data_IF_875434808302
#
_entry.id   IF_875434808302
#
_cell.length_a   1.000
_cell.length_b   1.000
_cell.length_c   1.000
_cell.angle_alpha   90.00
_cell.angle_beta   90.00
_cell.angle_gamma   90.00
#
_symmetry.space_group_name_H-M   'P 1'
#
loop_
_entity.id
_entity.type
_entity.pdbx_description
1 polymer ?
#
# COMPACT_ATOMS: atom_id res chain seq x y z
N UNK A 1 25.51 -38.30 43.67
CA UNK A 1 25.68 -37.71 45.17
C UNK A 1 23.93 -36.79 45.14
N UNK A 2 23.39 -37.74 46.36
CA UNK A 2 23.49 -38.58 47.88
C UNK A 2 22.40 -39.18 47.93
N UNK A 3 23.14 -40.79 48.16
CA UNK A 3 22.31 -41.46 48.72
C UNK A 3 22.39 -41.86 50.06
N UNK A 4 22.10 -41.06 51.30
CA UNK A 4 21.84 -41.07 51.97
C UNK A 4 21.58 -40.14 52.89
N UNK A 5 19.95 -40.28 52.80
CA UNK A 5 18.89 -39.59 53.28
C UNK A 5 18.07 -40.62 53.48
N UNK A 6 18.28 -41.07 54.63
CA UNK A 6 17.58 -42.53 55.46
C UNK A 6 16.92 -41.71 56.29
N UNK A 7 15.59 -40.83 56.06
CA UNK A 7 14.42 -39.78 56.66
C UNK A 7 14.28 -40.14 58.37
N UNK A 8 15.48 -39.13 59.06
CA UNK A 8 15.36 -39.37 60.60
C UNK A 8 14.10 -39.28 61.38
N UNK A 9 13.02 -38.83 60.13
CA UNK A 9 11.63 -39.27 61.12
C UNK A 9 10.87 -40.28 60.07
N UNK A 10 11.51 -41.32 59.51
CA UNK A 10 10.80 -42.71 58.94
C UNK A 10 11.52 -43.26 60.50
N UNK A 11 12.99 -43.78 60.78
CA UNK A 11 13.37 -44.57 62.32
C UNK A 11 12.76 -43.81 63.68
N UNK A 12 11.83 -42.56 63.89
CA UNK A 12 11.07 -42.55 64.47
C UNK A 12 10.08 -42.66 64.21
N UNK A 13 9.14 -42.89 63.22
CA UNK A 13 7.54 -43.80 63.32
C UNK A 13 8.13 -45.03 63.25
N UNK A 14 8.84 -45.69 63.04
CA UNK A 14 9.35 -47.24 63.27
C UNK A 14 9.47 -47.36 65.18
N UNK A 15 10.01 -46.61 65.76
CA UNK A 15 10.29 -46.32 67.01
C UNK A 15 8.96 -46.27 67.94
N UNK A 16 8.54 -45.14 67.16
CA UNK A 16 6.80 -45.35 68.30
C UNK A 16 5.83 -46.19 67.52
N UNK A 17 6.10 -46.48 66.67
CA UNK A 17 5.04 -47.97 65.87
C UNK A 17 5.41 -49.10 66.96
N UNK A 18 7.02 -49.16 67.26
CA UNK A 18 7.54 -50.83 68.34
C UNK A 18 6.97 -50.28 69.32
N UNK A 19 7.20 -49.24 69.78
CA UNK A 19 6.84 -49.19 71.33
C UNK A 19 5.64 -48.98 71.33
N UNK A 20 4.67 -48.44 71.07
CA UNK A 20 2.88 -48.93 70.78
C UNK A 20 2.43 -50.59 70.28
N UNK A 21 3.15 -50.97 70.25
CA UNK A 21 2.73 -52.59 69.49
C UNK A 21 3.24 -53.24 70.72
N UNK A 22 4.18 -53.14 72.00
CA UNK A 22 4.42 -53.76 72.89
C UNK A 22 3.35 -53.63 74.22
N UNK A 23 3.09 -51.62 73.98
CA UNK A 23 2.46 -51.31 74.85
C UNK A 23 1.18 -52.22 75.56
N UNK A 24 -0.19 -52.60 74.81
CA UNK A 24 -1.51 -52.86 74.76
C UNK A 24 -1.43 -54.55 75.42
N UNK A 25 -0.70 -55.15 75.05
CA UNK A 25 0.19 -56.48 75.57
C UNK A 25 0.70 -56.55 76.78
N UNK A 26 1.50 -55.28 77.37
CA UNK A 26 1.91 -55.13 78.63
C UNK A 26 0.83 -55.00 79.51
N UNK A 27 -0.26 -53.98 79.33
CA UNK A 27 -1.64 -53.20 79.89
C UNK A 27 -2.26 -54.48 80.17
N UNK A 28 -2.80 -55.39 79.33
CA UNK A 28 -3.47 -56.56 79.08
C UNK A 28 -3.13 -57.41 80.20
N UNK A 29 -1.94 -57.91 80.41
CA UNK A 29 -0.45 -58.62 81.01
C UNK A 29 -0.96 -57.96 82.98
N UNK A 30 -0.94 -56.32 82.81
CA UNK A 30 -0.83 -55.88 84.21
C UNK A 30 -2.11 -55.83 84.65
N UNK A 31 -3.49 -55.87 83.73
CA UNK A 31 -4.64 -55.91 84.37
C UNK A 31 -5.39 -56.79 85.50
N UNK A 32 -5.41 -58.24 84.04
CA UNK A 32 -5.84 -59.54 84.23
C UNK A 32 -5.22 -60.14 85.45
N UNK A 33 -4.32 -59.47 86.07
CA UNK A 33 -3.32 -60.12 87.46
C UNK A 33 -4.43 -59.67 88.46
N UNK A 34 -4.71 -58.48 88.27
CA UNK A 34 -5.40 -57.59 89.50
C UNK A 34 -6.72 -58.60 90.18
N UNK A 35 -6.50 -58.81 91.27
CA UNK A 35 -7.72 -60.30 91.54
C UNK A 35 -9.21 -59.62 92.38
N UNK A 36 -9.07 -58.73 92.27
CA UNK A 36 -10.68 -57.99 92.70
C UNK A 36 -11.61 -57.64 91.76
N UNK A 37 -11.55 -57.77 90.61
CA UNK A 37 -12.60 -57.68 89.78
C UNK A 37 -13.62 -58.82 89.33
N UNK A 38 -15.03 -58.54 88.98
CA UNK A 38 -16.07 -59.71 88.91
C UNK A 38 -15.36 -60.31 87.30
N UNK A 39 -16.22 -61.93 87.00
CA UNK A 39 -16.16 -61.94 85.58
C UNK A 39 -16.96 -61.40 84.97
N UNK A 40 -17.93 -60.44 84.66
CA UNK A 40 -18.41 -59.87 83.96
C UNK A 40 -17.60 -57.96 83.78
N UNK A 41 -17.13 -58.19 85.15
CA UNK A 41 -16.03 -57.18 84.96
C UNK A 41 -14.74 -56.86 84.24
N UNK A 42 -14.74 -58.17 84.20
CA UNK A 42 -13.00 -58.34 83.66
C UNK A 42 -13.43 -58.12 81.99
N UNK A 43 -14.26 -59.00 80.91
CA UNK A 43 -15.04 -58.79 79.76
C UNK A 43 -15.06 -57.48 79.44
N UNK A 44 -15.80 -56.58 80.09
CA UNK A 44 -16.11 -55.24 79.85
C UNK A 44 -14.95 -54.43 79.91
N UNK A 45 -14.15 -54.51 80.65
CA UNK A 45 -12.59 -53.70 80.69
C UNK A 45 -11.68 -54.46 79.29
N UNK A 46 -11.72 -55.50 79.38
CA UNK A 46 -11.09 -55.91 78.25
C UNK A 46 -11.30 -55.71 76.62
N UNK A 47 -12.81 -55.60 76.72
CA UNK A 47 -13.79 -55.17 75.56
C UNK A 47 -13.46 -53.79 75.52
N UNK A 48 -13.44 -53.19 76.26
CA UNK A 48 -12.96 -51.80 76.59
C UNK A 48 -11.85 -51.24 76.20
N UNK A 49 -10.56 -52.05 76.70
CA UNK A 49 -9.14 -51.92 76.08
C UNK A 49 -8.74 -52.22 74.56
N UNK A 50 -9.71 -53.25 74.32
CA UNK A 50 -9.72 -53.91 72.91
C UNK A 50 -10.03 -53.02 71.50
N UNK A 51 -11.06 -52.40 72.03
CA UNK A 51 -12.06 -51.01 71.43
C UNK A 51 -10.79 -50.02 71.33
N UNK A 52 -10.75 -49.39 72.67
CA UNK A 52 -9.52 -48.37 72.47
C UNK A 52 -8.25 -48.90 71.73
N UNK A 53 -7.42 -49.65 71.71
CA UNK A 53 -6.67 -50.29 70.95
C UNK A 53 -7.30 -50.41 69.46
N UNK A 54 -7.76 -50.93 68.95
CA UNK A 54 -8.44 -50.90 67.66
C UNK A 54 -8.89 -49.50 67.51
N UNK A 55 -9.63 -48.66 68.14
CA UNK A 55 -9.58 -47.15 67.40
C UNK A 55 -8.23 -46.25 67.35
N UNK A 56 -7.76 -46.55 68.41
CA UNK A 56 -5.70 -46.09 68.37
C UNK A 56 -5.50 -46.45 66.87
N UNK A 57 -5.02 -47.83 67.10
CA UNK A 57 -4.54 -48.64 65.85
C UNK A 57 -5.02 -47.81 64.40
N UNK A 58 -6.42 -47.90 64.03
CA UNK A 58 -6.86 -47.31 63.29
C UNK A 58 -6.96 -46.00 63.07
N UNK A 59 -6.60 -44.78 64.05
CA UNK A 59 -6.39 -43.90 64.08
C UNK A 59 -4.64 -43.40 63.69
N UNK A 60 -3.85 -44.57 63.46
CA UNK A 60 -2.76 -44.23 63.62
C UNK A 60 -2.31 -44.83 61.74
N UNK A 61 -3.18 -46.12 61.54
CA UNK A 61 -3.04 -46.07 60.27
C UNK A 61 -3.57 -44.99 59.29
N UNK A 62 -4.64 -44.32 59.50
CA UNK A 62 -5.20 -42.89 59.46
C UNK A 62 -3.93 -42.05 58.97
N UNK A 63 -3.44 -41.64 59.98
CA UNK A 63 -2.45 -41.25 60.04
C UNK A 63 -1.06 -41.02 59.42
N UNK A 64 -0.73 -42.41 59.19
CA UNK A 64 -0.06 -43.09 58.24
C UNK A 64 -0.08 -42.89 56.92
N UNK A 65 -1.65 -43.62 56.60
CA UNK A 65 -1.64 -43.04 55.02
C UNK A 65 -1.88 -41.68 54.98
N UNK A 66 -2.32 -40.71 55.59
CA UNK A 66 -2.31 -39.59 55.43
C UNK A 66 -1.24 -38.98 54.78
N UNK A 67 -0.10 -39.18 55.86
CA UNK A 67 1.24 -38.97 55.75
C UNK A 67 2.29 -39.32 54.08
N UNK A 68 1.73 -40.80 54.02
CA UNK A 68 2.09 -41.11 52.76
C UNK A 68 1.55 -40.45 51.33
N UNK A 69 0.08 -40.20 51.81
CA UNK A 69 -0.76 -39.68 50.96
C UNK A 69 -0.15 -38.23 50.69
N UNK A 70 -0.08 -37.44 51.24
CA UNK A 70 0.86 -36.30 51.75
C UNK A 70 1.98 -36.26 50.81
N UNK A 71 3.23 -36.75 50.97
CA UNK A 71 4.37 -37.17 50.58
C UNK A 71 4.49 -37.61 48.77
N UNK A 72 3.48 -38.69 48.80
CA UNK A 72 3.09 -38.85 47.09
C UNK A 72 2.64 -37.83 46.67
N UNK A 73 2.02 -36.74 47.05
CA UNK A 73 1.52 -35.69 46.48
C UNK A 73 2.08 -34.53 45.85
N UNK A 74 3.16 -34.36 47.12
CA UNK A 74 4.29 -33.24 46.68
C UNK A 74 5.35 -34.15 45.97
N UNK A 75 5.70 -35.04 45.46
CA UNK A 75 6.44 -35.73 44.82
C UNK A 75 5.64 -35.49 43.85
N UNK A 76 4.37 -36.15 43.59
CA UNK A 76 3.48 -35.97 41.90
C UNK A 76 3.89 -34.04 41.78
N UNK A 77 3.61 -33.13 42.90
CA UNK A 77 3.72 -32.02 42.71
C UNK A 77 5.29 -31.26 41.86
N UNK A 78 6.23 -31.93 43.08
CA UNK A 78 7.64 -31.69 41.99
C UNK A 78 7.75 -32.17 40.57
N UNK A 79 7.42 -33.56 40.30
CA UNK A 79 7.49 -33.68 38.82
C UNK A 79 6.58 -33.20 37.77
N UNK A 80 5.69 -32.78 37.92
CA UNK A 80 4.79 -31.82 37.41
C UNK A 80 5.56 -30.76 37.15
N UNK A 81 6.21 -30.14 38.07
CA UNK A 81 7.15 -28.76 38.02
C UNK A 81 8.00 -28.99 36.94
N UNK A 82 8.60 -30.09 36.81
CA UNK A 82 10.02 -30.51 36.32
C UNK A 82 9.44 -30.87 34.66
N UNK A 83 8.24 -31.00 34.59
CA UNK A 83 7.75 -31.60 33.59
C UNK A 83 7.51 -30.31 32.43
N UNK A 84 6.75 -29.33 33.21
CA UNK A 84 5.94 -27.99 32.64
C UNK A 84 7.24 -27.25 32.44
N UNK A 85 8.38 -27.09 33.09
CA UNK A 85 9.59 -26.74 33.19
C UNK A 85 10.67 -27.93 31.50
N UNK A 86 10.30 -29.06 31.58
CA UNK A 86 10.93 -29.53 30.33
C UNK A 86 10.29 -29.06 29.20
N UNK A 87 8.76 -29.09 28.94
CA UNK A 87 7.76 -28.76 28.22
C UNK A 87 8.14 -27.56 27.40
N UNK A 88 8.49 -26.10 28.63
CA UNK A 88 8.72 -24.94 28.03
C UNK A 88 10.36 -24.78 27.90
N UNK A 89 11.18 -25.62 28.02
CA UNK A 89 12.49 -25.49 27.33
C UNK A 89 12.72 -26.40 26.12
N UNK A 90 11.80 -27.46 25.85
CA UNK A 90 11.40 -27.94 24.58
C UNK A 90 11.00 -26.91 23.77
N UNK A 91 9.49 -26.48 24.03
CA UNK A 91 9.12 -25.40 23.19
C UNK A 91 10.42 -24.17 22.81
N UNK A 92 10.81 -23.46 23.91
CA UNK A 92 12.18 -22.76 23.67
C UNK A 92 13.08 -23.35 22.36
N UNK A 93 13.31 -24.30 22.84
CA UNK A 93 14.48 -24.90 21.71
C UNK A 93 13.76 -25.42 20.31
N UNK A 94 12.77 -25.79 20.20
CA UNK A 94 11.64 -25.65 18.83
C UNK A 94 12.22 -24.47 18.31
N UNK A 95 11.18 -23.46 19.17
CA UNK A 95 11.56 -22.18 18.64
C UNK A 95 13.00 -21.90 17.65
N UNK A 96 13.91 -22.15 18.40
CA UNK A 96 15.42 -21.23 18.38
C UNK A 96 15.53 -21.95 16.89
N UNK A 97 15.45 -23.55 16.70
CA UNK A 97 15.87 -24.52 15.93
C UNK A 97 14.74 -23.95 14.49
N UNK A 98 13.65 -23.08 14.68
CA UNK A 98 13.19 -22.59 13.52
C UNK A 98 13.35 -21.19 13.21
N UNK A 99 13.64 -20.85 13.79
CA UNK A 99 14.42 -19.18 14.06
C UNK A 99 15.84 -19.28 12.62
N UNK A 100 16.67 -20.53 13.27
CA UNK A 100 18.24 -20.88 13.02
C UNK A 100 17.61 -21.06 11.59
N UNK A 101 16.67 -22.31 11.19
CA UNK A 101 16.52 -22.97 9.87
C UNK A 101 15.99 -21.73 8.89
N UNK A 102 15.18 -20.53 9.43
CA UNK A 102 14.77 -19.66 8.51
C UNK A 102 15.87 -18.28 8.42
N UNK A 103 16.79 -18.32 9.33
CA UNK A 103 18.16 -17.30 8.92
C UNK A 103 18.82 -18.41 8.06
N UNK A 104 19.32 -19.44 8.07
CA UNK A 104 20.00 -19.99 6.96
C UNK A 104 19.50 -20.06 5.72
N UNK A 105 18.10 -20.41 5.12
CA UNK A 105 17.42 -20.60 4.26
C UNK A 105 17.50 -18.63 3.44
N UNK A 106 17.18 -18.24 4.59
CA UNK A 106 17.57 -16.42 4.20
C UNK A 106 19.51 -16.21 3.90
N UNK A 107 20.21 -16.62 4.57
CA UNK A 107 21.32 -16.71 4.10
C UNK A 107 22.17 -16.83 2.73
N UNK A 108 21.61 -18.09 2.69
CA UNK A 108 21.41 -18.90 1.50
C UNK A 108 21.21 -18.29 0.40
N UNK A 109 20.03 -17.70 0.28
CA UNK A 109 19.40 -16.89 -0.80
C UNK A 109 19.81 -15.64 -0.85
N UNK A 110 20.43 -15.22 -0.02
CA UNK A 110 21.12 -13.71 -0.49
C UNK A 110 22.51 -14.17 -0.89
N UNK A 111 23.40 -15.18 -0.64
CA UNK A 111 24.34 -15.68 -1.25
C UNK A 111 24.06 -16.17 -2.77
N UNK A 112 23.31 -16.93 -3.22
CA UNK A 112 22.11 -17.63 -4.52
C UNK A 112 22.26 -16.23 -5.85
N UNK A 113 21.83 -15.32 -5.16
CA UNK A 113 21.37 -13.99 -5.75
C UNK A 113 22.50 -13.60 -6.70
N UNK A 114 23.89 -13.77 -6.19
CA UNK A 114 24.96 -13.04 -6.93
C UNK A 114 25.46 -14.13 -7.49
N UNK A 115 24.80 -15.30 -7.65
CA UNK A 115 25.29 -16.82 -8.76
C UNK A 115 25.01 -16.27 -10.43
N UNK A 116 26.18 -16.83 -10.82
CA UNK A 116 26.11 -16.38 -12.54
C UNK A 116 24.74 -16.96 -13.11
N UNK A 117 23.92 -18.12 -13.05
CA UNK A 117 23.37 -18.68 -13.76
C UNK A 117 22.25 -17.89 -13.38
N UNK A 118 21.00 -17.51 -14.08
CA UNK A 118 19.93 -17.12 -14.03
C UNK A 118 18.76 -17.59 -13.38
N UNK A 119 18.97 -18.81 -13.44
CA UNK A 119 17.52 -20.31 -12.86
C UNK A 119 18.06 -20.08 -11.20
N UNK A 120 19.21 -20.09 -10.54
CA UNK A 120 20.15 -19.72 -9.22
C UNK A 120 19.44 -18.40 -8.96
N UNK A 121 19.71 -17.38 -9.67
CA UNK A 121 19.08 -16.04 -8.92
C UNK A 121 17.51 -16.09 -9.08
N UNK A 122 16.43 -16.61 -9.78
CA UNK A 122 15.30 -16.54 -9.68
C UNK A 122 14.86 -17.80 -8.56
N UNK A 123 15.25 -18.66 -8.75
CA UNK A 123 14.85 -19.10 -7.39
C UNK A 123 15.48 -19.02 -6.20
N UNK A 124 16.77 -18.37 -5.30
CA UNK A 124 17.30 -17.33 -5.04
C UNK A 124 15.87 -16.40 -4.62
N UNK A 125 15.33 -15.32 -5.57
CA UNK A 125 14.83 -14.55 -5.08
C UNK A 125 13.18 -14.89 -4.39
N UNK A 126 12.62 -16.42 -4.91
CA UNK A 126 11.15 -16.79 -4.68
C UNK A 126 11.53 -17.14 -3.39
N UNK A 127 12.78 -17.70 -3.14
CA UNK A 127 12.67 -17.84 -1.53
C UNK A 127 13.31 -16.93 -0.34
N UNK A 128 13.61 -15.45 -0.73
CA UNK A 128 13.38 -14.18 -0.56
C UNK A 128 12.05 -13.77 0.03
N UNK A 129 11.13 -14.12 -1.09
CA UNK A 129 9.28 -14.24 -1.11
C UNK A 129 9.48 -13.96 -0.08
N UNK A 130 9.53 -16.11 0.22
CA UNK A 130 8.74 -16.59 0.77
C UNK A 130 9.53 -16.64 2.45
N UNK A 131 10.50 -16.29 2.80
CA UNK A 131 10.87 -15.67 4.03
C UNK A 131 10.05 -13.87 4.04
N UNK A 132 10.00 -13.10 3.78
CA UNK A 132 9.44 -12.11 3.45
C UNK A 132 7.77 -11.95 4.18
N UNK A 133 7.06 -13.04 3.61
CA UNK A 133 5.59 -13.97 3.78
C UNK A 133 5.79 -14.18 5.42
N UNK A 134 6.80 -15.22 5.62
CA UNK A 134 7.03 -15.87 6.97
C UNK A 134 7.38 -14.56 7.67
N UNK A 135 8.02 -13.68 7.96
CA UNK A 135 8.54 -12.68 9.09
C UNK A 135 8.44 -11.34 8.42
N UNK A 136 7.31 -10.69 8.90
CA UNK A 136 6.86 -9.31 8.65
C UNK A 136 8.49 -8.15 9.21
N UNK A 137 9.32 -8.93 10.16
CA UNK A 137 10.98 -8.17 10.64
C UNK A 137 11.82 -8.31 9.74
N UNK A 138 11.79 -9.43 8.49
CA UNK A 138 12.96 -9.71 7.51
C UNK A 138 11.75 -8.99 6.16
N UNK A 139 10.45 -8.57 6.04
CA UNK A 139 9.98 -8.49 5.09
C UNK A 139 10.52 -7.22 4.04
N UNK A 140 10.49 -6.19 4.99
CA UNK A 140 11.10 -4.75 4.45
C UNK A 140 12.63 -5.04 4.02
N UNK A 141 13.55 -6.00 4.41
CA UNK A 141 15.38 -6.19 4.30
C UNK A 141 15.41 -6.95 2.79
N UNK A 142 14.31 -7.80 2.67
CA UNK A 142 14.09 -8.53 1.72
C UNK A 142 13.77 -7.67 0.76
N UNK A 143 12.78 -6.86 0.10
CA UNK A 143 12.10 -5.97 -0.34
C UNK A 143 13.62 -5.00 -0.82
N UNK A 144 14.24 -4.64 0.29
CA UNK A 144 16.07 -3.73 0.25
C UNK A 144 16.53 -4.61 -0.92
N UNK A 145 16.75 -5.87 -0.43
CA UNK A 145 17.67 -6.44 -1.28
C UNK A 145 17.44 -6.54 -2.67
N UNK A 146 16.18 -6.83 -2.66
CA UNK A 146 15.75 -7.04 -4.17
C UNK A 146 16.00 -6.08 -4.75
N UNK A 147 15.18 -4.65 -4.32
CA UNK A 147 15.39 -3.45 -5.31
C UNK A 147 17.08 -3.08 -5.77
N UNK A 148 18.00 -3.97 -3.97
CA UNK A 148 19.03 -3.37 -4.58
C UNK A 148 20.03 -4.26 -5.70
N UNK A 149 19.77 -5.49 -5.84
CA UNK A 149 19.76 -6.09 -7.26
C UNK A 149 19.06 -5.89 -8.46
N UNK A 150 17.35 -4.92 -8.57
CA UNK A 150 17.44 -4.80 -9.21
C UNK A 150 18.23 -3.73 -10.25
N UNK A 151 19.02 -2.44 -9.03
CA UNK A 151 19.61 -1.71 -9.32
C UNK A 151 21.05 -2.09 -9.65
N UNK A 152 21.16 -2.87 -9.70
CA UNK A 152 23.20 -3.38 -9.80
C UNK A 152 22.54 -4.16 -11.73
N UNK A 153 21.69 -4.80 -11.77
CA UNK A 153 21.38 -5.57 -13.32
C UNK A 153 20.44 -4.92 -14.07
N UNK A 154 19.69 -3.99 -13.84
CA UNK A 154 19.32 -2.83 -14.50
C UNK A 154 20.02 -1.28 -14.52
N UNK A 155 21.16 -0.99 -14.63
CA UNK A 155 21.30 0.18 -14.82
C UNK A 155 20.86 0.96 -16.21
N UNK A 156 20.55 1.98 -16.17
CA UNK A 156 20.06 2.99 -17.35
C UNK A 156 21.71 3.38 -17.98
N UNK A 157 22.37 2.80 -19.25
CA UNK A 157 23.16 3.15 -19.67
C UNK A 157 23.24 4.42 -20.12
N UNK A 158 23.48 5.35 -20.12
CA UNK A 158 23.53 6.54 -21.20
C UNK A 158 24.67 6.83 -21.72
N UNK A 159 24.80 5.71 -22.82
CA UNK A 159 25.54 5.78 -24.24
C UNK A 159 25.00 4.53 -25.46
N UNK A 160 24.87 5.06 -26.28
CA UNK A 160 24.87 5.63 -27.42
C UNK A 160 23.81 5.69 -28.75
N UNK A 161 24.10 6.80 -29.41
CA UNK A 161 23.31 6.99 -30.41
C UNK A 161 23.76 5.63 -30.94
N UNK A 162 22.86 4.75 -30.87
CA UNK A 162 22.85 3.18 -31.77
C UNK A 162 21.48 2.73 -32.02
N UNK A 163 21.79 3.02 -33.20
CA UNK A 163 20.70 2.36 -34.62
C UNK A 163 20.20 1.18 -34.21
N UNK A 164 20.18 0.23 -33.38
CA UNK A 164 19.33 -1.02 -33.25
C UNK A 164 17.84 -0.95 -31.94
N UNK A 165 16.86 -0.58 -32.78
CA UNK A 165 15.48 -1.17 -32.19
C UNK A 165 15.73 -2.25 -31.79
N UNK A 166 16.04 -3.06 -30.57
CA UNK A 166 16.14 -3.98 -30.57
C UNK A 166 15.73 -4.25 -29.10
N UNK A 167 14.34 -4.71 -29.39
CA UNK A 167 13.29 -4.73 -27.88
C UNK A 167 13.60 -5.84 -26.80
N UNK A 168 14.84 -4.99 -26.13
CA UNK A 168 15.53 -5.65 -25.17
C UNK A 168 14.57 -6.17 -23.86
N UNK A 169 14.05 -7.39 -23.90
CA UNK A 169 12.75 -7.78 -22.81
C UNK A 169 13.83 -7.42 -21.77
N UNK A 170 13.29 -7.11 -20.22
CA UNK A 170 13.95 -7.16 -19.12
C UNK A 170 14.62 -8.74 -18.96
N UNK A 171 15.69 -8.67 -18.10
CA UNK A 171 16.05 -10.08 -17.85
C UNK A 171 15.43 -10.84 -16.76
N UNK A 172 15.10 -11.69 -17.14
CA UNK A 172 14.33 -12.91 -16.65
C UNK A 172 14.22 -13.22 -14.84
N UNK A 173 15.15 -12.72 -14.60
CA UNK A 173 15.67 -12.80 -13.03
C UNK A 173 15.42 -11.31 -12.55
N UNK A 174 15.69 -9.85 -12.99
CA UNK A 174 15.12 -8.86 -12.90
C UNK A 174 13.45 -8.76 -12.61
N UNK A 175 13.32 -9.26 -13.91
CA UNK A 175 11.35 -9.36 -13.89
C UNK A 175 10.93 -9.84 -12.53
N UNK A 176 11.92 -11.12 -12.39
CA UNK A 176 11.48 -12.19 -11.56
C UNK A 176 11.54 -11.07 -10.20
N UNK A 177 12.28 -10.36 -10.04
CA UNK A 177 12.76 -9.38 -9.12
C UNK A 177 11.56 -8.81 -8.70
N UNK A 178 11.28 -7.81 -9.82
CA UNK A 178 10.18 -6.65 -9.65
C UNK A 178 8.77 -7.32 -9.37
N UNK A 179 8.49 -8.41 -9.98
CA UNK A 179 7.70 -9.32 -9.89
C UNK A 179 7.00 -9.58 -8.10
N UNK A 180 8.30 -9.73 -7.57
CA UNK A 180 7.90 -10.03 -5.88
C UNK A 180 8.15 -8.79 -5.38
N UNK A 181 8.71 -7.65 -5.42
CA UNK A 181 8.75 -6.01 -5.04
C UNK A 181 6.98 -5.61 -4.94
N UNK A 182 7.12 -5.72 -6.56
CA UNK A 182 5.18 -5.42 -6.39
C UNK A 182 4.50 -6.45 -6.07
N UNK A 183 4.45 -7.45 -5.47
CA UNK A 183 3.64 -8.55 -4.63
C UNK A 183 3.32 -8.12 -3.39
N UNK A 184 4.38 -6.83 -3.06
CA UNK A 184 4.67 -6.66 -1.39
C UNK A 184 3.18 -6.05 -0.48
N UNK A 185 3.21 -5.72 0.67
CA UNK A 185 2.34 -5.56 1.35
C UNK A 185 2.82 -4.46 1.67
N UNK A 186 2.27 -2.87 1.25
CA UNK A 186 2.85 -1.70 1.65
C UNK A 186 2.36 -1.44 2.68
N UNK A 187 1.56 -1.52 3.26
CA UNK A 187 0.77 -1.18 4.79
C UNK A 187 2.16 -2.02 5.82
N UNK A 188 2.96 -2.86 5.52
CA UNK A 188 4.05 -3.54 6.51
C UNK A 188 5.33 -2.71 5.84
N UNK A 189 4.91 -1.50 5.00
CA UNK A 189 7.15 -0.60 4.85
C UNK A 189 6.82 -0.02 5.89
N UNK A 190 8.32 0.17 6.34
CA UNK A 190 8.73 0.65 7.72
C UNK A 190 8.15 2.58 7.19
N UNK A 191 7.58 2.72 8.50
CA UNK A 191 7.12 4.23 8.18
C UNK A 191 7.98 5.13 7.63
N UNK A 192 8.02 5.84 6.68
CA UNK A 192 9.36 6.97 5.93
C UNK A 192 9.97 6.26 5.20
N UNK A 193 10.54 5.48 4.62
CA UNK A 193 11.24 4.78 3.91
C UNK A 193 10.62 4.22 2.63
N UNK A 194 11.08 5.03 1.36
CA UNK A 194 10.87 4.02 -0.36
C UNK A 194 11.79 3.44 -0.75
N UNK A 195 11.60 2.59 -1.12
CA UNK A 195 12.46 1.34 -1.82
C UNK A 195 12.81 1.99 -3.10
N UNK A 196 14.41 2.12 -3.34
CA UNK A 196 14.45 2.96 -4.16
C UNK A 196 15.37 1.91 -5.83
N UNK A 197 14.64 2.32 -6.46
CA UNK A 197 14.50 2.24 -8.14
C UNK A 197 15.14 3.13 -8.81
N UNK A 198 15.44 4.04 -8.38
CA UNK A 198 16.39 5.09 -9.23
C UNK A 198 16.88 5.05 -10.40
N UNK A 199 16.86 5.62 -11.21
CA UNK A 199 18.08 4.92 -12.51
C UNK A 199 18.40 3.79 -13.36
N UNK A 200 16.79 3.11 -12.97
CA UNK A 200 17.06 1.77 -13.57
C UNK A 200 16.12 1.57 -15.16
N UNK A 201 16.06 0.61 -15.83
CA UNK A 201 16.37 0.14 -17.19
C UNK A 201 15.52 -0.89 -16.77
N UNK A 202 14.43 -0.54 -16.76
CA UNK A 202 12.89 -1.22 -17.01
C UNK A 202 11.67 -1.57 -18.25
N UNK A 203 12.68 -0.86 -19.36
CA UNK A 203 11.90 -1.10 -20.34
C UNK A 203 11.16 -2.24 -20.61
N UNK A 204 9.84 -1.96 -21.27
CA UNK A 204 8.79 -3.38 -21.90
C UNK A 204 8.91 -4.14 -20.57
N UNK A 205 8.89 -3.93 -19.07
CA UNK A 205 9.20 -4.80 -18.13
C UNK A 205 7.34 -4.80 -18.08
N UNK A 206 6.51 -6.12 -17.40
CA UNK A 206 5.63 -6.44 -17.06
C UNK A 206 5.19 -5.94 -15.45
N UNK A 207 4.80 -5.42 -15.37
CA UNK A 207 4.18 -4.53 -14.01
C UNK A 207 2.55 -4.16 -13.82
N UNK A 208 1.78 -5.34 -14.36
CA UNK A 208 0.24 -5.63 -14.52
C UNK A 208 -0.01 -5.60 -13.20
N UNK A 209 -0.36 -4.92 -12.67
CA UNK A 209 -1.72 -5.14 -11.19
C UNK A 209 -0.51 -4.85 -9.60
N UNK A 210 0.94 -4.71 -10.08
CA UNK A 210 2.29 -4.80 -9.31
C UNK A 210 1.49 -3.29 -8.23
N UNK A 211 2.04 -3.63 -6.89
CA UNK A 211 1.91 -2.26 -5.78
C UNK A 211 3.42 -2.11 -6.17
N UNK A 212 3.76 -0.77 -6.59
CA UNK A 212 4.61 -0.30 -6.58
C UNK A 212 4.48 1.60 -5.90
N UNK A 213 3.49 1.29 -5.10
CA UNK A 213 3.22 2.63 -3.70
C UNK A 213 4.52 3.05 -3.08
N UNK A 214 4.82 4.34 -2.85
CA UNK A 214 5.37 5.08 -2.50
C UNK A 214 7.18 4.17 -3.17
N UNK A 215 7.53 3.76 -3.97
CA UNK A 215 8.55 3.97 -4.65
C UNK A 215 8.90 5.46 -5.22
N UNK A 216 10.64 5.01 -5.09
CA UNK A 216 11.19 6.21 -5.67
C UNK A 216 12.08 5.54 -7.36
N UNK A 217 11.39 6.03 -8.19
CA UNK A 217 11.70 5.76 -10.02
C UNK A 217 12.15 6.87 -10.43
N UNK A 218 12.91 7.94 -9.81
CA UNK A 218 13.81 8.98 -10.44
C UNK A 218 14.48 8.79 -11.72
N UNK A 219 14.42 9.33 -12.68
CA UNK A 219 14.97 9.11 -13.48
C UNK A 219 15.10 7.33 -14.34
N UNK A 220 13.89 6.68 -14.02
CA UNK A 220 14.18 5.08 -14.51
C UNK A 220 13.72 5.43 -15.77
N UNK A 221 13.65 4.11 -16.82
CA UNK A 221 13.64 4.30 -17.99
C UNK A 221 12.22 2.54 -17.94
N UNK A 222 11.03 3.12 -18.14
CA UNK A 222 9.72 2.30 -17.94
C UNK A 222 9.30 2.22 -19.10
N UNK A 223 10.04 2.98 -20.30
CA UNK A 223 9.41 2.87 -21.89
C UNK A 223 9.04 1.51 -22.42
N UNK A 224 7.70 1.15 -22.84
CA UNK A 224 7.03 0.23 -23.27
C UNK A 224 6.68 -0.79 -22.19
N UNK A 225 7.03 -0.15 -21.06
CA UNK A 225 6.34 -0.96 -20.04
C UNK A 225 4.90 -1.54 -19.57
N UNK A 226 4.70 -2.43 -19.70
CA UNK A 226 3.31 -3.14 -19.08
C UNK A 226 2.75 -2.99 -17.38
N UNK A 227 2.17 -1.23 -17.35
CA UNK A 227 1.84 -1.39 -16.19
C UNK A 227 0.29 -1.02 -15.54
N UNK A 228 -0.70 -1.91 -16.49
CA UNK A 228 -2.07 -2.06 -16.72
C UNK A 228 -2.42 -2.03 -15.21
N UNK A 229 -2.90 -1.41 -14.56
CA UNK A 229 -3.77 -1.70 -12.92
C UNK A 229 -2.90 -1.46 -12.34
N UNK A 230 -1.48 -0.99 -12.05
CA UNK A 230 -0.70 -0.96 -11.21
C UNK A 230 -0.82 0.43 -10.36
N UNK A 231 -0.30 0.00 -8.83
CA UNK A 231 -0.52 0.96 -7.93
C UNK A 231 0.38 1.92 -7.61
N UNK A 232 0.69 3.47 -8.37
CA UNK A 232 2.26 3.77 -8.34
C UNK A 232 1.53 5.06 -7.32
N UNK A 233 0.95 4.89 -6.15
CA UNK A 233 0.16 6.05 -5.48
C UNK A 233 1.34 6.62 -4.66
N UNK A 234 1.51 7.68 -4.77
CA UNK A 234 2.78 8.47 -3.54
C UNK A 234 3.92 8.03 -4.21
N UNK A 235 4.32 7.85 -5.52
CA UNK A 235 5.99 7.31 -5.63
C UNK A 235 6.55 8.66 -6.41
N UNK A 236 7.35 8.78 -6.69
CA UNK A 236 8.33 9.57 -6.98
C UNK A 236 8.44 9.11 -8.60
N UNK A 237 8.17 9.43 -9.10
CA UNK A 237 9.21 9.14 -10.83
C UNK A 237 9.37 10.40 -11.78
N UNK A 238 9.94 11.81 -11.19
CA UNK A 238 10.17 12.89 -11.31
C UNK A 238 11.29 12.37 -12.58
N UNK A 239 11.58 12.75 -13.97
CA UNK A 239 12.65 13.03 -15.08
C UNK A 239 12.37 11.20 -15.32
N UNK A 240 11.51 10.84 -15.06
CA UNK A 240 10.78 9.15 -15.46
C UNK A 240 10.82 8.63 -17.03
N UNK A 241 11.55 7.62 -17.83
CA UNK A 241 11.14 7.65 -19.26
C UNK A 241 9.89 6.73 -19.10
N UNK A 242 8.52 6.98 -19.36
CA UNK A 242 7.68 6.16 -19.97
C UNK A 242 6.87 6.26 -21.32
N UNK A 243 7.75 6.26 -22.77
CA UNK A 243 7.42 6.60 -23.67
C UNK A 243 6.55 5.45 -24.22
N UNK A 244 5.58 5.39 -24.63
CA UNK A 244 5.01 4.54 -25.27
C UNK A 244 4.07 3.28 -24.55
N UNK A 245 4.51 3.99 -22.91
CA UNK A 245 4.26 2.52 -22.10
C UNK A 245 2.64 2.54 -21.70
N UNK A 246 2.29 1.25 -21.33
CA UNK A 246 0.79 0.99 -21.04
C UNK A 246 0.21 1.09 -19.57
N UNK A 247 -0.20 2.40 -19.25
CA UNK A 247 -0.78 2.99 -18.12
C UNK A 247 -2.01 2.45 -17.74
N UNK A 248 -2.80 1.83 -18.49
CA UNK A 248 -4.53 1.69 -18.65
C UNK A 248 -4.72 1.39 -17.18
N UNK A 249 -5.74 2.15 -16.72
CA UNK A 249 -6.59 1.95 -15.13
C UNK A 249 -5.83 2.23 -13.86
N UNK A 250 -4.45 2.90 -14.66
CA UNK A 250 -3.12 3.16 -13.41
C UNK A 250 -3.46 3.73 -12.20
N UNK A 251 -3.21 3.59 -11.05
CA UNK A 251 -3.29 4.52 -10.21
C UNK A 251 -1.91 5.07 -9.84
N UNK A 252 -1.67 6.76 -10.34
CA UNK A 252 -0.96 7.72 -9.86
C UNK A 252 -1.12 8.75 -9.16
N UNK A 253 -2.10 8.42 -8.17
CA UNK A 253 -2.71 9.44 -7.00
C UNK A 253 -1.26 10.09 -6.34
N UNK A 254 -1.72 11.27 -6.60
CA UNK A 254 -0.29 12.36 -5.87
C UNK A 254 1.21 11.95 -6.25
N UNK A 255 0.96 11.04 -6.87
CA UNK A 255 2.29 10.40 -7.50
C UNK A 255 3.18 11.49 -8.09
N UNK A 256 4.75 11.87 -7.89
CA UNK A 256 5.55 13.31 -8.62
C UNK A 256 6.08 12.43 -9.86
N UNK A 257 5.67 13.48 -10.81
CA UNK A 257 6.53 12.89 -12.22
C UNK A 257 6.92 14.32 -13.41
N UNK A 258 6.98 15.28 -12.56
CA UNK A 258 7.82 16.04 -12.88
C UNK A 258 8.82 16.03 -14.04
N UNK A 259 8.71 16.90 -14.96
CA UNK A 259 9.53 16.35 -16.52
C UNK A 259 9.83 15.11 -16.49
N UNK A 260 8.37 14.13 -16.47
CA UNK A 260 8.49 12.75 -16.93
C UNK A 260 8.37 12.98 -18.27
N UNK A 261 8.61 11.58 -19.33
CA UNK A 261 8.31 11.46 -20.33
C UNK A 261 6.77 10.43 -20.72
N UNK A 262 6.25 11.05 -20.76
CA UNK A 262 4.85 10.14 -21.12
C UNK A 262 4.02 10.08 -22.39
N UNK A 263 5.12 10.92 -23.49
CA UNK A 263 4.90 10.51 -25.07
C UNK A 263 4.57 9.23 -25.35
N UNK A 264 3.13 9.62 -26.43
CA UNK A 264 2.77 8.17 -26.73
C UNK A 264 2.16 7.41 -25.79
N UNK A 265 2.56 7.49 -24.36
CA UNK A 265 1.79 6.63 -23.37
C UNK A 265 0.56 6.53 -23.62
N UNK A 266 0.06 5.50 -23.16
CA UNK A 266 -1.48 5.07 -22.90
C UNK A 266 -2.47 5.11 -21.27
N UNK A 267 -2.68 6.03 -21.09
CA UNK A 267 -3.11 6.14 -19.68
C UNK A 267 -4.97 6.06 -19.89
N UNK A 268 -5.40 5.84 -20.33
CA UNK A 268 -6.94 5.69 -20.44
C UNK A 268 -7.23 5.23 -19.15
N UNK A 269 -8.44 6.01 -18.50
CA UNK A 269 -8.76 5.51 -17.56
C UNK A 269 -7.90 5.55 -16.14
N UNK A 270 -7.32 6.16 -16.43
CA UNK A 270 -5.66 6.14 -15.33
C UNK A 270 -6.07 7.20 -14.10
N UNK A 271 -5.88 6.89 -12.91
CA UNK A 271 -5.96 7.58 -11.79
C UNK A 271 -5.10 8.69 -11.37
N UNK A 272 -4.72 9.78 -11.60
CA UNK A 272 -3.95 10.81 -11.80
C UNK A 272 -4.62 12.09 -11.04
N UNK A 273 -4.90 11.35 -9.86
CA UNK A 273 -6.00 13.00 -9.24
C UNK A 273 -4.64 13.16 -8.32
N UNK A 274 -4.43 14.69 -8.48
CA UNK A 274 -3.34 15.61 -7.17
C UNK A 274 -1.86 14.86 -7.34
N UNK A 275 -2.07 14.59 -8.55
CA UNK A 275 -0.20 14.19 -9.31
C UNK A 275 0.40 15.35 -9.95
N UNK A 276 1.53 15.26 -9.50
CA UNK A 276 2.21 16.53 -10.23
C UNK A 276 3.24 16.00 -11.44
N UNK A 277 2.35 16.63 -12.28
CA UNK A 277 2.64 16.65 -13.97
C UNK A 277 3.66 17.81 -14.29
N UNK A 278 4.20 18.75 -13.54
CA UNK A 278 4.64 20.04 -14.41
C UNK A 278 5.67 19.54 -14.89
N UNK A 279 5.65 20.41 -16.37
CA UNK A 279 6.40 19.84 -17.51
C UNK A 279 7.12 18.53 -18.07
N UNK A 280 6.30 17.64 -17.47
CA UNK A 280 6.17 16.63 -18.11
C UNK A 280 5.70 16.80 -19.45
N UNK A 281 5.99 15.53 -20.10
CA UNK A 281 5.61 15.66 -21.96
C UNK A 281 4.40 14.24 -22.17
N UNK A 282 3.19 14.77 -22.09
CA UNK A 282 2.12 13.81 -22.44
C UNK A 282 1.72 14.02 -24.10
N UNK A 283 3.02 14.27 -24.96
CA UNK A 283 2.06 14.24 -26.00
C UNK A 283 2.06 13.28 -26.95
N UNK A 284 1.03 13.09 -27.38
CA UNK A 284 0.32 12.26 -28.25
C UNK A 284 -0.35 11.20 -27.28
N UNK A 285 -0.31 11.26 -25.88
CA UNK A 285 -0.56 10.27 -25.16
C UNK A 285 -2.42 10.47 -25.21
N UNK A 286 -2.79 9.06 -24.63
CA UNK A 286 -4.01 8.74 -24.81
C UNK A 286 -4.77 8.77 -23.17
N UNK A 287 -5.48 9.43 -22.82
CA UNK A 287 -6.01 10.01 -21.43
C UNK A 287 -7.58 9.77 -21.43
N UNK A 288 -8.13 9.22 -22.34
CA UNK A 288 -9.58 9.38 -22.60
C UNK A 288 -10.24 8.80 -21.35
N UNK A 289 -11.02 9.41 -20.83
CA UNK A 289 -11.74 9.38 -18.93
C UNK A 289 -10.57 8.86 -18.40
N UNK A 290 -9.43 9.85 -18.21
CA UNK A 290 -8.54 9.69 -17.30
C UNK A 290 -9.41 10.99 -16.21
N UNK A 291 -8.75 10.46 -14.61
CA UNK A 291 -9.19 11.47 -13.86
C UNK A 291 -7.83 12.18 -13.57
N UNK A 292 -7.66 13.09 -14.04
CA UNK A 292 -6.63 14.25 -13.32
C UNK A 292 -7.22 15.25 -12.53
N UNK A 293 -8.06 15.36 -12.12
CA UNK A 293 -8.51 16.23 -10.87
C UNK A 293 -7.60 16.80 -10.41
N UNK A 294 -7.10 18.04 -10.30
CA UNK A 294 -6.38 18.57 -9.22
C UNK A 294 -4.93 18.73 -9.65
N UNK A 295 -4.97 17.58 -10.71
CA UNK A 295 -3.65 17.32 -10.65
C UNK A 295 -2.40 18.79 -11.70
N UNK A 296 -1.55 18.77 -10.75
CA UNK A 296 -0.54 20.22 -11.85
C UNK A 296 0.16 19.97 -12.51
N UNK A 297 -0.37 20.49 -14.00
CA UNK A 297 0.02 20.46 -14.83
C UNK A 297 1.19 21.40 -16.08
N UNK A 298 1.10 22.29 -15.38
CA UNK A 298 2.15 23.72 -14.95
C UNK A 298 3.14 23.39 -16.34
N UNK A 299 3.36 24.05 -17.52
CA UNK A 299 4.14 23.82 -18.85
C UNK A 299 4.04 22.32 -18.83
N UNK A 300 3.16 21.27 -18.69
CA UNK A 300 3.17 20.41 -19.11
C UNK A 300 2.96 20.45 -21.25
N UNK A 301 3.24 19.16 -21.66
CA UNK A 301 3.27 19.19 -23.23
C UNK A 301 1.77 17.93 -23.06
N UNK A 302 1.40 18.49 -23.89
CA UNK A 302 -0.03 17.84 -24.52
C UNK A 302 -0.59 17.94 -25.34
N UNK A 303 0.06 18.09 -26.63
CA UNK A 303 -0.01 18.42 -28.02
C UNK A 303 -0.23 17.42 -29.12
N UNK A 304 -0.98 17.35 -28.89
CA UNK A 304 -2.03 15.90 -29.81
C UNK A 304 -2.75 14.74 -29.14
N UNK A 305 -2.29 15.08 -27.37
CA UNK A 305 -2.92 14.34 -26.79
C UNK A 305 -4.86 13.93 -26.57
N UNK A 306 -4.90 12.67 -26.15
CA UNK A 306 -6.18 12.96 -26.22
C UNK A 306 -7.30 12.65 -24.95
N UNK A 307 -8.03 13.36 -24.47
CA UNK A 307 -7.83 13.74 -23.08
C UNK A 307 -10.12 13.75 -23.33
N UNK A 308 -10.38 12.92 -24.44
CA UNK A 308 -11.95 13.01 -24.40
C UNK A 308 -12.20 12.49 -23.01
N UNK A 309 -13.78 12.83 -22.70
CA UNK A 309 -14.39 12.74 -21.66
C UNK A 309 -13.16 12.74 -19.98
N UNK A 310 -12.29 12.96 -20.14
CA UNK A 310 -11.06 13.25 -19.11
C UNK A 310 -11.71 14.21 -18.08
N UNK A 311 -11.57 14.08 -16.80
CA UNK A 311 -11.72 14.85 -15.85
C UNK A 311 -10.73 15.55 -15.23
N UNK A 312 -10.40 17.02 -15.63
CA UNK A 312 -9.52 17.88 -15.22
C UNK A 312 -9.97 18.86 -14.72
N UNK A 313 -10.63 18.38 -13.60
CA UNK A 313 -11.77 19.64 -12.41
C UNK A 313 -10.66 20.09 -11.75
N UNK A 314 -10.62 21.08 -11.24
CA UNK A 314 -9.77 22.24 -10.52
C UNK A 314 -8.05 21.92 -11.35
N UNK A 315 -7.67 20.90 -11.80
CA UNK A 315 -6.13 21.03 -12.67
C UNK A 315 -5.74 22.65 -12.85
N UNK A 316 -4.13 22.28 -12.69
CA UNK A 316 -3.84 23.86 -12.96
C UNK A 316 -2.33 23.18 -14.50
N UNK A 317 -3.36 24.09 -15.26
CA UNK A 317 -2.36 24.12 -17.16
C UNK A 317 -1.96 25.23 -17.43
N UNK A 318 -1.67 25.57 -16.23
CA UNK A 318 -0.80 27.48 -16.49
C UNK A 318 -0.03 26.93 -17.69
N UNK A 319 0.56 28.06 -18.91
CA UNK A 319 1.10 27.73 -19.30
C UNK A 319 1.51 26.51 -20.34
N UNK A 320 0.45 25.57 -20.19
CA UNK A 320 0.46 23.92 -20.86
C UNK A 320 0.29 24.38 -21.79
N UNK A 321 1.12 23.40 -22.99
CA UNK A 321 0.80 23.09 -24.60
C UNK A 321 -0.25 22.33 -24.92
N UNK A 322 -1.79 22.16 -25.37
CA UNK A 322 -2.65 21.90 -25.66
C UNK A 322 -2.64 21.45 -27.33
N UNK A 323 -1.77 22.05 -28.12
CA UNK A 323 -2.10 21.68 -29.23
C UNK A 323 -2.48 21.13 -30.17
N UNK A 324 -3.80 21.16 -30.94
CA UNK A 324 -4.05 20.13 -31.72
C UNK A 324 -5.05 18.98 -30.45
N UNK A 325 -5.10 18.61 -28.89
CA UNK A 325 -5.55 17.90 -27.97
C UNK A 325 -7.08 18.03 -28.53
N UNK A 326 -7.31 16.69 -27.90
CA UNK A 326 -8.36 15.99 -28.16
C UNK A 326 -9.33 16.25 -26.65
N UNK A 327 -10.74 17.60 -26.25
CA UNK A 327 -11.02 17.30 -25.22
C UNK A 327 -12.29 17.54 -25.24
N UNK A 328 -12.71 16.40 -26.13
CA UNK A 328 -14.41 16.50 -26.06
C UNK A 328 -15.08 15.99 -25.48
N UNK A 329 -15.77 16.54 -24.81
CA UNK A 329 -16.98 16.31 -23.56
C UNK A 329 -16.12 15.91 -21.91
N UNK A 330 -14.54 16.61 -22.23
CA UNK A 330 -13.75 16.64 -21.01
C UNK A 330 -14.22 17.80 -20.21
N UNK A 331 -14.22 17.28 -18.52
CA UNK A 331 -14.35 18.11 -17.69
C UNK A 331 -13.44 19.05 -16.91
N UNK A 332 -13.51 20.52 -17.12
CA UNK A 332 -12.25 21.52 -17.19
C UNK A 332 -12.89 21.96 -15.94
N UNK A 333 -13.90 22.42 -15.36
CA UNK A 333 -14.67 22.92 -14.01
C UNK A 333 -13.47 23.32 -13.75
N UNK A 334 -13.42 24.79 -13.38
CA UNK A 334 -12.98 25.59 -12.08
C UNK A 334 -10.96 25.26 -12.61
N UNK A 335 -11.08 25.14 -14.30
CA UNK A 335 -9.57 24.51 -14.28
C UNK A 335 -8.56 26.05 -14.57
N UNK A 336 -7.66 25.70 -14.12
CA UNK A 336 -6.48 27.33 -14.57
C UNK A 336 -5.91 26.87 -15.72
N UNK A 337 -6.17 27.54 -16.27
CA UNK A 337 -5.55 27.40 -18.14
C UNK A 337 -4.45 28.59 -18.76
N UNK A 338 -4.63 30.05 -18.17
CA UNK A 338 -4.04 30.87 -17.85
C UNK A 338 -2.71 30.62 -19.05
N UNK A 339 -2.43 31.14 -20.20
CA UNK A 339 -1.35 31.00 -21.31
C UNK A 339 -1.68 30.07 -21.72
N UNK A 340 -2.54 29.28 -21.93
CA UNK A 340 -2.25 27.87 -22.25
C UNK A 340 -2.66 28.08 -23.86
N UNK A 341 -1.60 26.94 -24.54
CA UNK A 341 -1.82 27.17 -25.80
C UNK A 341 -2.74 25.92 -26.63
N UNK A 342 -4.10 26.30 -26.72
CA UNK A 342 -5.33 25.29 -27.48
C UNK A 342 -5.35 25.24 -29.11
N UNK A 343 -3.98 25.88 -29.26
CA UNK A 343 -4.47 26.02 -30.99
C UNK A 343 -4.59 24.92 -31.80
N UNK A 344 -5.97 24.96 -32.42
CA UNK A 344 -6.51 23.95 -33.46
C UNK A 344 -6.66 22.69 -32.31
N UNK A 345 -7.00 22.73 -30.98
CA UNK A 345 -7.18 22.16 -30.04
C UNK A 345 -9.33 21.80 -30.26
N UNK A 346 -9.63 20.45 -30.04
CA UNK A 346 -11.10 20.37 -29.89
C UNK A 346 -11.89 20.07 -28.09
N UNK A 347 -12.58 20.85 -28.06
CA UNK A 347 -13.26 21.48 -27.11
C UNK A 347 -14.86 21.00 -27.23
N UNK A 348 -14.94 20.01 -28.02
CA UNK A 348 -16.30 19.94 -28.46
C UNK A 348 -17.35 19.34 -27.46
N UNK A 349 -19.01 20.29 -26.54
CA UNK A 349 -19.20 19.57 -25.56
C UNK A 349 -18.24 19.57 -24.30
N UNK A 350 -17.20 20.29 -24.08
CA UNK A 350 -16.08 20.37 -22.96
C UNK A 350 -17.01 21.25 -22.11
N UNK A 351 -16.91 20.97 -20.85
CA UNK A 351 -17.48 21.89 -19.54
C UNK A 351 -16.30 23.11 -18.94
N UNK A 352 -16.27 23.94 -19.16
CA UNK A 352 -15.17 24.77 -18.67
C UNK A 352 -15.80 25.97 -17.87
N UNK A 353 -16.90 25.95 -16.83
CA UNK A 353 -17.73 26.10 -15.82
C UNK A 353 -16.60 26.95 -14.71
N UNK A 354 -16.68 28.18 -14.94
CA UNK A 354 -15.68 28.92 -14.12
C UNK A 354 -13.90 28.27 -14.35
N UNK A 355 -13.67 28.24 -15.46
CA UNK A 355 -12.49 28.11 -16.14
C UNK A 355 -11.48 29.44 -15.79
N UNK A 356 -10.21 29.69 -15.66
CA UNK A 356 -9.40 30.58 -15.59
C UNK A 356 -8.75 30.61 -17.58
N UNK A 357 -9.25 31.02 -18.45
CA UNK A 357 -8.63 30.70 -19.65
C UNK A 357 -7.48 32.21 -20.25
N UNK A 358 -7.11 33.16 -19.18
CA UNK A 358 -6.93 34.37 -19.69
C UNK A 358 -5.80 34.08 -20.05
N UNK A 359 -5.16 34.94 -21.35
CA UNK A 359 -4.41 35.43 -22.49
C UNK A 359 -3.83 33.69 -22.69
N UNK A 360 -4.97 32.93 -22.81
CA UNK A 360 -5.28 31.24 -23.50
C UNK A 360 -4.99 31.61 -24.98
N UNK A 361 -4.52 30.74 -25.74
CA UNK A 361 -4.56 30.90 -27.14
C UNK A 361 -5.52 29.84 -27.82
N UNK A 362 -6.21 29.76 -27.94
CA UNK A 362 -7.85 29.23 -28.86
C UNK A 362 -7.83 29.65 -30.17
N UNK A 363 -7.27 30.30 -30.83
CA UNK A 363 -7.24 30.08 -32.58
C UNK A 363 -7.71 28.88 -33.14
N UNK A 364 -7.90 29.07 -33.83
CA UNK A 364 -8.71 27.59 -34.65
C UNK A 364 -9.07 26.39 -34.17
N UNK A 365 -9.71 26.84 -32.99
CA UNK A 365 -10.33 25.39 -31.97
C UNK A 365 -11.60 25.60 -32.45
N UNK A 366 -12.06 24.34 -32.44
CA UNK A 366 -13.79 24.10 -32.07
C UNK A 366 -14.13 23.89 -30.96
N UNK A 367 -14.87 24.23 -30.37
CA UNK A 367 -15.58 24.31 -29.00
C UNK A 367 -17.06 24.38 -29.12
N UNK A 368 -17.80 23.29 -30.34
CA UNK A 368 -19.16 23.29 -30.01
C UNK A 368 -19.82 23.12 -29.11
N UNK A 369 -20.89 23.83 -28.83
CA UNK A 369 -21.73 23.42 -27.18
C UNK A 369 -20.88 23.23 -26.08
N UNK A 370 -19.54 23.63 -26.27
CA UNK A 370 -18.82 23.77 -24.99
C UNK A 370 -19.87 24.89 -23.65
N UNK A 371 -19.18 24.35 -22.58
CA UNK A 371 -19.45 25.38 -21.48
C UNK A 371 -18.79 26.36 -20.67
N UNK A 372 -19.09 27.57 -21.09
CA UNK A 372 -18.12 28.37 -20.54
C UNK A 372 -18.92 29.44 -19.67
N UNK A 373 -19.62 29.03 -19.11
CA UNK A 373 -20.38 29.90 -17.72
C UNK A 373 -19.22 30.11 -16.72
N UNK A 374 -19.36 31.75 -16.25
CA UNK A 374 -18.26 32.24 -15.64
C UNK A 374 -16.93 32.32 -15.79
N UNK A 375 -16.43 31.60 -17.17
CA UNK A 375 -15.19 31.41 -17.48
C UNK A 375 -14.79 32.73 -17.47
N UNK A 376 -13.61 32.93 -16.99
CA UNK A 376 -12.90 34.04 -17.87
C UNK A 376 -11.78 34.23 -18.50
N UNK A 377 -12.27 35.06 -19.71
CA UNK A 377 -11.06 34.51 -21.11
C UNK A 377 -10.35 36.07 -21.10
N UNK A 378 -10.55 36.81 -20.25
CA UNK A 378 -9.09 38.22 -20.22
C UNK A 378 -8.23 38.00 -21.36
N UNK A 379 -8.21 38.54 -22.30
CA UNK A 379 -6.83 38.67 -23.81
C UNK A 379 -6.80 37.39 -23.68
N UNK A 380 -7.74 36.47 -23.85
CA UNK A 380 -7.38 35.27 -24.66
C UNK A 380 -7.61 35.65 -26.08
N UNK A 381 -6.70 34.73 -26.77
CA UNK A 381 -7.19 34.89 -28.50
C UNK A 381 -8.20 33.81 -29.21
N UNK A 382 -9.35 34.27 -29.93
CA UNK A 382 -10.56 33.03 -29.90
C UNK A 382 -10.73 33.27 -31.53
N UNK A 383 -9.24 33.72 -31.95
CA UNK A 383 -9.20 34.12 -33.50
C UNK A 383 -9.88 33.13 -34.19
N UNK A 384 -10.74 32.99 -35.38
CA UNK A 384 -11.38 31.87 -36.31
C UNK A 384 -11.70 30.41 -35.35
N UNK A 385 -12.18 30.48 -34.05
CA UNK A 385 -12.69 29.50 -33.41
C UNK A 385 -13.81 29.39 -33.73
N UNK A 386 -14.34 27.97 -33.39
CA UNK A 386 -15.70 27.76 -33.66
C UNK A 386 -16.62 27.84 -32.48
N UNK A 387 -17.52 28.48 -32.39
CA UNK A 387 -18.14 28.46 -31.05
C UNK A 387 -19.55 28.46 -31.04
N UNK A 388 -19.96 27.96 -32.18
CA UNK A 388 -21.41 27.78 -32.48
C UNK A 388 -22.31 27.08 -30.94
N UNK A 389 -23.34 27.38 -30.59
CA UNK A 389 -24.07 26.63 -29.73
C UNK A 389 -23.06 27.04 -28.08
N UNK A 390 -22.33 27.83 -28.23
CA UNK A 390 -21.84 27.76 -26.98
C UNK A 390 -22.55 28.23 -25.74
N UNK A 391 -21.80 27.84 -24.29
CA UNK A 391 -22.77 29.17 -23.31
C UNK A 391 -21.69 29.95 -22.79
N UNK A 392 -21.76 30.82 -22.95
CA UNK A 392 -21.11 31.84 -22.18
C UNK A 392 -21.69 32.82 -21.04
N UNK A 393 -22.69 32.21 -20.75
CA UNK A 393 -23.42 33.14 -19.24
C UNK A 393 -22.47 33.14 -18.45
N UNK A 394 -22.73 34.83 -18.11
CA UNK A 394 -21.38 35.81 -17.26
C UNK A 394 -20.11 35.11 -17.26
N UNK A 395 -19.85 34.94 -18.78
CA UNK A 395 -18.10 34.76 -19.01
C UNK A 395 -17.54 36.22 -18.93
N UNK A 396 -16.50 36.49 -19.10
CA UNK A 396 -15.62 37.63 -18.74
C UNK A 396 -14.55 37.29 -20.14
N UNK A 397 -15.37 38.00 -21.13
CA UNK A 397 -14.76 38.14 -22.86
C UNK A 397 -13.74 40.14 -22.70
N UNK A 398 -13.11 40.13 -21.79
CA UNK A 398 -12.72 41.92 -21.84
C UNK A 398 -11.37 41.42 -22.53
N UNK A 399 -11.09 42.27 -23.50
CA UNK A 399 -9.64 42.40 -24.58
C UNK A 399 -9.64 41.45 -24.94
N UNK A 400 -10.37 40.21 -25.32
CA UNK A 400 -10.46 38.86 -25.89
C UNK A 400 -10.46 39.44 -27.80
N UNK A 401 -10.23 38.58 -28.34
CA UNK A 401 -9.67 38.64 -29.57
C UNK A 401 -11.20 37.60 -29.94
N UNK A 402 -12.30 38.13 -30.61
CA UNK A 402 -13.51 37.24 -31.61
C UNK A 402 -13.08 36.99 -32.76
N UNK A 403 -12.08 37.96 -33.53
CA UNK A 403 -11.95 38.30 -34.62
C UNK A 403 -12.07 36.46 -36.00
N UNK A 404 -13.45 36.83 -36.53
CA UNK A 404 -13.88 35.92 -37.61
C UNK A 404 -14.12 34.70 -36.82
N UNK A 405 -14.30 34.80 -35.55
CA UNK A 405 -14.67 33.24 -34.16
C UNK A 405 -16.01 33.38 -34.72
N UNK A 406 -16.70 31.99 -34.74
CA UNK A 406 -17.96 31.70 -35.48
C UNK A 406 -19.14 31.69 -34.04
N UNK A 407 -20.05 32.16 -33.78
CA UNK A 407 -20.31 31.78 -32.00
C UNK A 407 -22.01 32.40 -32.65
N UNK A 408 -22.59 31.47 -33.64
CA UNK A 408 -23.93 30.97 -34.26
C UNK A 408 -24.58 30.50 -32.99
N UNK A 409 -25.51 30.53 -32.68
CA UNK A 409 -26.85 30.46 -31.48
C UNK A 409 -26.19 30.14 -29.68
N UNK A 410 -25.19 31.19 -30.09
CA UNK A 410 -24.53 30.93 -28.64
C UNK A 410 -25.35 31.57 -27.76
N UNK A 411 -24.84 31.50 -26.43
CA UNK A 411 -25.82 32.04 -24.98
C UNK A 411 -24.61 33.05 -24.76
N UNK A 412 -25.17 34.71 -24.38
CA UNK A 412 -24.30 35.70 -24.15
C UNK A 412 -25.18 36.22 -23.25
N UNK A 413 -25.60 35.99 -22.51
CA UNK A 413 -26.71 36.14 -21.35
C UNK A 413 -25.16 36.95 -19.90
N UNK A 414 -25.33 37.98 -19.76
CA UNK A 414 -24.70 38.82 -18.71
C UNK A 414 -23.20 38.55 -18.85
N UNK A 415 -22.64 38.40 -20.37
CA UNK A 415 -21.05 38.56 -20.75
C UNK A 415 -20.88 39.68 -20.63
N UNK A 416 -19.64 39.81 -20.25
CA UNK A 416 -18.73 41.37 -20.13
C UNK A 416 -17.50 41.40 -20.93
N UNK A 417 -17.78 42.08 -21.79
CA UNK A 417 -17.05 42.15 -23.30
C UNK A 417 -15.90 43.87 -23.55
N UNK A 418 -16.04 44.38 -22.46
CA UNK A 418 -14.94 45.58 -22.41
C UNK A 418 -13.72 45.52 -23.14
N UNK A 419 -13.68 46.15 -24.29
CA UNK A 419 -12.81 46.02 -25.19
C UNK A 419 -12.68 44.55 -26.17
N UNK A 420 -13.47 43.85 -26.36
CA UNK A 420 -13.67 42.57 -26.89
C UNK A 420 -13.20 42.92 -28.23
N UNK A 421 -12.25 42.29 -29.39
CA UNK A 421 -12.46 42.38 -30.82
C UNK A 421 -13.22 42.00 -31.26
N UNK A 422 -14.60 41.97 -32.20
CA UNK A 422 -15.45 41.42 -32.66
C UNK A 422 -15.27 40.96 -34.17
N UNK A 423 -14.31 41.74 -35.02
CA UNK A 423 -13.94 41.63 -36.30
C UNK A 423 -14.14 40.55 -37.09
N UNK A 424 -15.67 40.34 -37.88
CA UNK A 424 -16.05 39.03 -38.76
C UNK A 424 -16.34 38.19 -37.75
N UNK A 425 -16.66 38.58 -36.88
CA UNK A 425 -16.88 37.66 -35.65
C UNK A 425 -18.78 37.12 -36.80
N UNK A 426 -19.38 36.20 -36.29
CA UNK A 426 -20.50 35.48 -36.51
C UNK A 426 -21.42 35.72 -35.46
N UNK A 427 -22.31 36.46 -35.41
CA UNK A 427 -23.60 36.56 -34.19
C UNK A 427 -24.76 35.93 -34.90
N UNK A 428 -24.91 35.36 -35.81
CA UNK A 428 -26.24 34.94 -36.20
C UNK A 428 -27.28 33.59 -35.16
N UNK A 429 -27.98 34.21 -34.82
CA UNK A 429 -28.88 33.46 -33.29
C UNK A 429 -28.41 33.33 -32.14
N UNK A 430 -27.06 34.34 -32.05
CA UNK A 430 -26.67 34.59 -30.48
C UNK A 430 -27.98 34.90 -29.93
N UNK A 431 -28.04 34.19 -28.55
CA UNK A 431 -28.92 34.37 -27.46
C UNK A 431 -28.86 35.53 -26.36
N UNK A 432 -29.71 36.38 -25.91
CA UNK A 432 -29.43 36.85 -24.77
C UNK A 432 -27.96 37.70 -24.69
N UNK A 433 -28.17 38.37 -26.01
CA UNK A 433 -26.77 39.40 -26.09
C UNK A 433 -27.58 40.85 -25.94
N UNK A 434 -27.00 41.87 -25.01
CA UNK A 434 -27.81 43.14 -25.02
C UNK A 434 -27.37 43.96 -25.76
N UNK A 435 -28.92 44.91 -26.29
CA UNK A 435 -28.83 45.82 -27.73
C UNK A 435 -27.79 46.39 -27.50
N UNK A 436 -27.23 46.89 -26.42
CA UNK A 436 -26.08 48.03 -26.43
C UNK A 436 -24.96 47.06 -26.79
N UNK A 437 -24.71 46.28 -26.23
CA UNK A 437 -23.55 44.85 -26.26
C UNK A 437 -23.12 44.73 -27.93
N UNK A 438 -24.63 44.74 -28.60
CA UNK A 438 -24.28 44.21 -30.02
C UNK A 438 -24.43 44.84 -30.83
N UNK A 439 -24.47 46.86 -30.83
CA UNK A 439 -24.08 47.49 -31.38
C UNK A 439 -22.01 47.78 -31.12
N UNK A 440 -21.46 47.61 -30.15
CA UNK A 440 -20.35 47.39 -29.68
C UNK A 440 -19.79 46.66 -30.35
N UNK A 441 -19.93 45.22 -30.75
CA UNK A 441 -19.92 44.39 -31.07
C UNK A 441 -19.63 44.35 -32.65
N UNK A 442 -20.61 44.63 -33.54
CA UNK A 442 -21.02 45.05 -34.98
C UNK A 442 -20.94 46.11 -35.64
N UNK A 443 -20.75 47.27 -34.80
CA UNK A 443 -20.54 48.59 -35.35
C UNK A 443 -22.28 48.66 -35.13
N UNK A 444 -22.03 50.41 -35.93
CA UNK A 444 -23.31 50.98 -36.39
C UNK A 444 -24.28 50.65 -37.43
#
# INVERSE_FOLDING_TARGET
>A
MSANKTDAFKSKLVAIAAIFTVSPGLFFLLFTRNRQLSELQKIEVANQALTTSATFFLGFAVMLNAYYASKRAEAIRRNAIAIEKSNEINTKNTQIAQERLATERFMNAITQLGHENVATRTGAIYVLEGVARESSQQNWTVMQILTAFVRENAVVRHLQLETENKQTRVRTDVQTALTVIGRRNSPEDGTGSKLDLRNTDMRCADLRGANLQHLDLRGSNLSEADLRGADLTESDLDNCQLLGSILYDVSLHKASLRNANLNLANLNRAWICGANLQSANLSGANLRGANLSGANLYKADLRSANLKLANLSKAKLFLANLQGAKLGKANLNHTGLMGANLYGANLNGANLLQANLNAAKLHHSEAYFANFTAASLREADLCGANLMGCNFQKAILCETNLSGANLMGANLFGVDICDAIWDGAILTGAKNFEYQQMKVAMGD
#
